data_IF_049442725668
#
_entry.id   IF_049442725668
#
_cell.length_a   1.000
_cell.length_b   1.000
_cell.length_c   1.000
_cell.angle_alpha   90.00
_cell.angle_beta   90.00
_cell.angle_gamma   90.00
#
_symmetry.space_group_name_H-M   'P 1'
#
loop_
_entity.id
_entity.type
_entity.pdbx_description
1 polymer ?
#
# COMPACT_ATOMS: atom_id res chain seq x y z
N UNK A 1 -17.65 15.60 1.11
CA UNK A 1 -16.68 14.41 1.06
C UNK A 1 -15.69 14.91 1.88
N UNK A 2 -14.95 14.69 3.31
CA UNK A 2 -14.22 15.73 3.79
C UNK A 2 -12.97 14.96 3.72
N UNK A 3 -11.79 16.05 3.79
CA UNK A 3 -10.59 15.97 3.29
C UNK A 3 -9.67 14.90 4.51
N UNK A 4 -8.94 14.52 3.46
CA UNK A 4 -8.05 12.93 4.38
C UNK A 4 -6.61 13.47 4.15
N UNK A 5 -6.10 13.58 5.73
CA UNK A 5 -4.66 13.36 6.14
C UNK A 5 -4.02 12.34 5.98
N UNK A 6 -3.19 11.45 5.38
CA UNK A 6 -2.63 10.32 4.85
C UNK A 6 -1.84 10.25 6.60
N UNK A 7 -1.17 10.82 6.85
CA UNK A 7 -0.61 10.84 7.98
C UNK A 7 -0.92 10.59 9.27
N UNK A 8 -1.96 11.51 9.39
CA UNK A 8 -2.72 11.48 10.94
C UNK A 8 -3.29 9.71 10.85
N UNK A 9 -4.18 9.32 9.25
CA UNK A 9 -4.60 7.93 9.85
C UNK A 9 -3.54 6.96 9.46
N UNK A 10 -2.21 7.10 9.59
CA UNK A 10 -1.36 6.11 9.79
C UNK A 10 -1.10 6.48 11.66
N UNK A 11 -1.45 7.47 12.43
CA UNK A 11 -1.24 7.59 13.72
C UNK A 11 -2.00 6.50 14.16
N UNK A 12 -3.35 6.31 13.52
CA UNK A 12 -4.49 5.46 14.94
C UNK A 12 -4.22 3.93 14.44
N UNK A 13 -3.18 3.36 14.24
CA UNK A 13 -3.03 1.40 14.09
C UNK A 13 -1.39 1.86 14.40
N UNK A 14 -1.20 0.38 14.81
CA UNK A 14 0.32 0.24 15.05
C UNK A 14 0.49 -1.21 14.18
N UNK A 15 -0.69 -2.00 13.81
CA UNK A 15 -0.87 -3.35 13.55
C UNK A 15 0.03 -3.31 11.76
N UNK A 16 0.89 -4.20 11.39
CA UNK A 16 1.25 -4.49 10.51
C UNK A 16 0.66 -5.46 9.85
N UNK A 17 0.88 -5.36 8.26
CA UNK A 17 0.50 -5.99 7.13
C UNK A 17 -1.33 -6.27 7.48
N UNK A 18 -1.64 -5.12 8.11
CA UNK A 18 -3.04 -5.25 7.49
C UNK A 18 -3.98 -3.72 7.27
N UNK A 19 -4.38 -3.95 6.40
CA UNK A 19 -4.83 -2.66 5.36
C UNK A 19 -5.98 -2.04 5.97
N UNK A 20 -6.00 -0.68 6.16
CA UNK A 20 -7.39 -0.15 6.80
C UNK A 20 -7.60 0.86 5.18
N UNK A 21 -8.95 0.50 5.13
CA UNK A 21 -9.55 1.23 4.30
C UNK A 21 -9.64 2.95 4.60
N UNK A 22 -9.77 3.67 3.90
CA UNK A 22 -9.16 5.15 4.05
C UNK A 22 -10.13 6.19 3.54
N UNK A 23 -10.97 5.79 2.76
CA UNK A 23 -11.93 6.11 1.30
C UNK A 23 -11.86 5.08 0.18
N UNK A 24 -13.08 5.20 -0.79
CA UNK A 24 -13.41 4.82 -1.60
C UNK A 24 -13.83 5.86 -2.76
N UNK A 25 -13.34 5.78 -3.85
CA UNK A 25 -13.62 6.19 -5.40
C UNK A 25 -13.90 5.46 -6.40
N UNK A 26 -14.97 5.32 -7.13
CA UNK A 26 -15.40 5.17 -8.26
C UNK A 26 -15.54 3.23 -7.97
N UNK A 27 -16.11 2.57 -6.67
CA UNK A 27 -15.52 1.29 -6.49
C UNK A 27 -14.21 0.62 -5.74
N UNK A 28 -12.95 1.92 -6.34
CA UNK A 28 -11.79 1.11 -5.68
C UNK A 28 -11.67 1.54 -4.41
N UNK A 29 -11.07 1.32 -3.48
CA UNK A 29 -10.75 1.49 -2.47
C UNK A 29 -9.35 1.66 -2.00
N UNK A 30 -9.35 2.84 -1.04
CA UNK A 30 -8.35 3.78 -1.02
C UNK A 30 -7.82 2.85 0.61
N UNK A 31 -6.55 2.37 0.58
CA UNK A 31 -6.46 1.49 1.76
C UNK A 31 -4.49 1.83 2.06
N UNK A 32 -4.64 2.09 3.47
CA UNK A 32 -2.96 2.12 3.44
C UNK A 32 -2.75 1.10 4.86
N UNK A 33 -1.24 0.90 4.46
CA UNK A 33 -0.99 -0.53 5.68
C UNK A 33 0.44 -0.03 6.35
N UNK A 34 1.20 -0.61 7.76
CA UNK A 34 2.31 -0.61 8.03
C UNK A 34 2.67 -1.92 7.33
N UNK A 35 4.15 -2.12 7.37
CA UNK A 35 4.75 -3.54 6.78
C UNK A 35 5.95 -3.47 8.08
N UNK A 36 6.61 -4.47 8.36
CA UNK A 36 7.92 -4.93 8.25
C UNK A 36 8.47 -5.66 7.96
N UNK A 37 9.92 -6.56 7.65
CA UNK A 37 10.32 -7.81 6.97
C UNK A 37 9.24 -8.27 5.67
N UNK A 38 8.83 -9.23 5.46
CA UNK A 38 7.94 -10.10 4.36
C UNK A 38 6.70 -10.28 4.76
N UNK A 39 6.23 -9.78 3.45
CA UNK A 39 4.21 -10.37 3.05
C UNK A 39 4.36 -11.76 2.68
N UNK A 40 3.43 -12.60 2.48
CA UNK A 40 3.36 -14.04 2.07
C UNK A 40 2.93 -13.33 0.42
N UNK A 41 3.68 -14.41 -0.55
CA UNK A 41 2.93 -14.20 -1.69
C UNK A 41 1.56 -14.39 -1.61
N UNK A 42 0.70 -13.56 -3.06
CA UNK A 42 -0.56 -13.23 -3.31
C UNK A 42 -0.25 -12.99 -4.62
N UNK A 43 -1.68 -12.68 -5.44
CA UNK A 43 -2.23 -12.54 -6.66
C UNK A 43 -3.41 -12.27 -6.87
N UNK A 44 -3.49 -10.85 -7.65
CA UNK A 44 -4.98 -10.36 -7.74
C UNK A 44 -5.58 -10.94 -8.99
N UNK A 45 -6.16 -11.88 -9.77
CA UNK A 45 -6.85 -11.92 -10.96
C UNK A 45 -7.22 -11.63 -12.03
N UNK A 46 -8.03 -10.13 -11.38
CA UNK A 46 -9.13 -9.37 -12.26
C UNK A 46 -8.92 -7.55 -11.97
N UNK A 47 -7.68 -7.96 -11.12
CA UNK A 47 -7.39 -6.17 -10.37
C UNK A 47 -6.12 -5.57 -10.38
N UNK A 48 -5.57 -4.59 -10.74
CA UNK A 48 -4.31 -4.17 -10.28
C UNK A 48 -4.65 -3.49 -9.15
N UNK A 49 -3.06 -3.81 -8.44
CA UNK A 49 -2.93 -2.81 -7.45
C UNK A 49 -2.21 -1.97 -7.57
N UNK A 50 -2.18 -0.92 -6.91
CA UNK A 50 -1.22 0.70 -6.83
C UNK A 50 -0.69 0.64 -5.48
N UNK A 51 0.87 0.39 -5.25
CA UNK A 51 1.30 0.82 -4.17
C UNK A 51 1.94 1.97 -4.37
N UNK A 52 2.12 3.27 -3.14
CA UNK A 52 3.26 4.25 -2.85
C UNK A 52 3.50 4.40 -1.76
N UNK A 53 4.63 4.51 -1.63
CA UNK A 53 5.51 4.54 -0.23
C UNK A 53 5.79 5.66 0.25
N UNK A 54 4.78 6.07 1.49
CA UNK A 54 4.81 7.30 2.35
C UNK A 54 5.87 7.48 2.97
N UNK A 55 6.84 6.53 3.41
CA UNK A 55 7.74 6.47 4.27
C UNK A 55 8.29 5.51 4.40
N UNK A 56 9.87 4.97 4.48
CA UNK A 56 10.39 3.70 4.84
C UNK A 56 10.73 2.94 2.70
N UNK A 57 10.86 2.16 2.54
CA UNK A 57 11.37 1.61 1.46
C UNK A 57 10.42 -0.01 1.37
N UNK A 58 9.88 -0.03 0.59
CA UNK A 58 9.27 -1.42 0.08
C UNK A 58 9.99 -2.34 -1.35
N UNK A 59 10.27 -3.11 -1.08
CA UNK A 59 10.41 -4.09 -2.35
C UNK A 59 9.38 -4.80 -2.79
N UNK A 60 9.01 -4.70 -3.67
CA UNK A 60 7.81 -5.94 -4.60
C UNK A 60 8.56 -6.47 -5.15
N UNK A 61 8.44 -7.95 -4.65
CA UNK A 61 9.44 -9.39 -5.39
C UNK A 61 8.10 -9.33 -5.83
N UNK A 62 8.61 -9.31 -7.75
CA UNK A 62 7.39 -9.97 -8.79
C UNK A 62 7.88 -11.34 -9.39
N UNK A 63 7.56 -12.34 -10.45
CA UNK A 63 8.51 -13.30 -11.11
C UNK A 63 9.13 -12.47 -11.54
N UNK A 64 9.31 -11.22 -12.80
CA UNK A 64 10.17 -10.65 -14.11
C UNK A 64 11.08 -9.67 -13.02
N UNK A 65 11.58 -9.73 -11.50
CA UNK A 65 12.36 -9.36 -10.98
C UNK A 65 11.80 -8.42 -9.54
N UNK A 66 12.58 -7.67 -8.93
CA UNK A 66 12.07 -6.59 -7.75
C UNK A 66 12.26 -5.19 -8.27
N UNK A 67 11.06 -4.94 -8.22
CA UNK A 67 10.92 -3.54 -7.74
C UNK A 67 10.96 -2.74 -6.64
N UNK A 68 12.32 -1.98 -6.33
CA UNK A 68 12.63 -1.55 -4.87
C UNK A 68 11.89 0.20 -5.17
N UNK A 69 10.69 0.45 -4.49
CA UNK A 69 9.97 2.35 -3.96
C UNK A 69 10.43 2.61 -2.27
N UNK A 70 10.91 3.85 -3.21
CA UNK A 70 11.70 4.16 -1.75
C UNK A 70 10.08 5.52 -1.43
N UNK A 71 10.37 6.39 -0.68
CA UNK A 71 9.47 7.53 -0.35
C UNK A 71 8.90 8.08 -1.79
N UNK A 72 7.71 8.70 -2.01
CA UNK A 72 7.11 9.55 -2.78
C UNK A 72 7.05 8.32 -4.45
N UNK A 73 7.68 7.34 -4.13
CA UNK A 73 7.87 6.27 -4.92
C UNK A 73 6.48 5.17 -5.35
N UNK A 74 6.04 5.06 -6.70
CA UNK A 74 4.92 4.22 -6.89
C UNK A 74 5.07 2.86 -7.94
N UNK A 75 4.30 2.10 -8.46
CA UNK A 75 4.43 0.83 -9.37
C UNK A 75 2.80 0.65 -8.74
N UNK A 76 2.45 -0.24 -10.05
CA UNK A 76 1.43 -0.99 -10.45
C UNK A 76 1.69 -2.06 -10.48
N UNK A 77 1.29 -3.12 -9.72
CA UNK A 77 0.94 -4.70 -10.13
C UNK A 77 -0.01 -5.40 -10.63
#
# INVERSE_FOLDING_TARGET
MKKINIAEKFKLFEQEWTPKVIAQSNGQLVKIAKGSGELVWHKHDNEDELFIVFKGQLTLQLREGDVVLNTGEINVV
#
